data_IF_322008150963
#
_entry.id   IF_322008150963
#
_cell.length_a   1.000
_cell.length_b   1.000
_cell.length_c   1.000
_cell.angle_alpha   90.00
_cell.angle_beta   90.00
_cell.angle_gamma   90.00
#
_symmetry.space_group_name_H-M   'P 1'
#
loop_
_entity.id
_entity.type
_entity.pdbx_description
1 polymer ?
#
# COMPACT_ATOMS: atom_id res chain seq x y z
N UNK A 1 -12.31 57.14 41.80
CA UNK A 1 -12.94 56.77 40.55
C UNK A 1 -12.05 55.22 39.90
N UNK A 2 -13.13 54.33 39.69
CA UNK A 2 -11.98 53.24 39.35
C UNK A 2 -12.06 52.88 37.66
N UNK A 3 -10.75 53.11 37.37
CA UNK A 3 -10.63 53.48 35.98
C UNK A 3 -10.47 51.72 35.42
N UNK A 4 -10.81 51.21 33.98
CA UNK A 4 -10.76 50.02 33.61
C UNK A 4 -9.26 50.16 33.16
N UNK A 5 -8.55 48.80 33.69
CA UNK A 5 -7.39 48.42 32.87
C UNK A 5 -7.43 47.95 31.98
N UNK A 6 -6.34 48.10 30.93
CA UNK A 6 -6.37 47.72 29.76
C UNK A 6 -6.48 45.71 29.60
N UNK A 7 -6.08 45.49 30.42
CA UNK A 7 -6.20 43.82 30.84
C UNK A 7 -7.81 43.38 31.48
N UNK A 8 -8.39 44.57 31.40
CA UNK A 8 -10.55 44.12 32.17
C UNK A 8 -10.89 44.60 30.60
N UNK A 9 -9.96 45.20 29.12
CA UNK A 9 -10.95 45.52 27.98
C UNK A 9 -10.41 44.39 26.81
N UNK A 10 -9.41 43.34 26.88
CA UNK A 10 -8.92 42.48 26.46
C UNK A 10 -8.58 41.08 26.80
N UNK A 11 -9.65 40.42 26.68
CA UNK A 11 -9.35 39.11 26.72
C UNK A 11 -8.95 38.62 25.91
N UNK A 12 -7.67 37.80 25.89
CA UNK A 12 -6.52 36.85 24.96
C UNK A 12 -7.09 35.87 24.21
N UNK A 13 -7.86 36.07 23.04
CA UNK A 13 -8.25 35.31 22.20
C UNK A 13 -7.15 34.48 22.08
N UNK A 14 -7.66 33.16 21.67
CA UNK A 14 -6.31 31.97 21.57
C UNK A 14 -6.36 32.11 19.70
N UNK A 15 -4.93 32.35 19.73
CA UNK A 15 -4.48 32.62 18.01
C UNK A 15 -5.05 31.36 17.08
N UNK A 16 -6.42 31.58 16.58
CA UNK A 16 -7.16 31.06 16.20
C UNK A 16 -6.43 30.57 14.39
N UNK A 17 -5.59 31.26 14.18
CA UNK A 17 -4.85 31.08 12.54
C UNK A 17 -3.79 30.27 12.29
N UNK A 18 -3.74 29.59 13.50
CA UNK A 18 -1.99 28.51 13.48
C UNK A 18 -2.96 27.40 14.89
N UNK A 19 -3.62 26.47 14.38
CA UNK A 19 -3.71 25.30 14.18
C UNK A 19 -2.53 24.59 14.20
N UNK A 20 -1.53 24.66 14.91
CA UNK A 20 -0.37 22.90 14.66
C UNK A 20 -1.04 21.99 14.60
N UNK A 21 -1.68 21.09 13.50
CA UNK A 21 -2.14 19.86 13.41
C UNK A 21 -0.70 18.95 13.14
N UNK A 22 -0.25 18.21 14.01
CA UNK A 22 0.62 17.36 13.93
C UNK A 22 0.50 16.02 13.01
N UNK A 23 -0.01 16.13 11.53
CA UNK A 23 -0.77 15.00 11.30
C UNK A 23 0.65 14.88 10.08
N UNK A 24 0.41 13.28 10.01
CA UNK A 24 1.18 13.20 8.98
C UNK A 24 1.14 13.23 7.27
N UNK A 25 1.55 14.08 6.65
CA UNK A 25 1.56 13.90 5.47
C UNK A 25 0.60 13.04 4.66
N UNK A 26 -0.46 13.12 4.14
CA UNK A 26 -1.31 11.84 3.43
C UNK A 26 -0.53 11.39 2.21
N UNK A 27 0.23 12.23 1.40
CA UNK A 27 1.19 11.54 0.35
C UNK A 27 1.96 10.63 1.39
N UNK A 28 2.56 10.35 2.28
CA UNK A 28 3.41 9.39 2.74
C UNK A 28 2.51 7.84 2.62
N UNK A 29 1.76 8.22 2.39
CA UNK A 29 0.93 6.88 2.64
C UNK A 29 0.59 6.03 0.91
N UNK A 30 1.06 4.84 0.92
CA UNK A 30 1.30 4.16 -0.34
C UNK A 30 0.41 3.44 -0.74
N UNK A 31 0.36 2.80 0.03
CA UNK A 31 -1.09 1.29 -0.14
C UNK A 31 -1.70 1.38 -0.95
N UNK A 32 -2.28 2.71 -1.30
CA UNK A 32 -3.61 2.86 -2.42
C UNK A 32 -3.02 3.08 -3.72
N UNK A 33 -1.63 3.39 -3.59
CA UNK A 33 -1.13 3.95 -5.14
C UNK A 33 -0.97 2.78 -5.50
N UNK A 34 0.31 1.72 -4.73
CA UNK A 34 0.49 0.25 -5.05
C UNK A 34 -0.82 -0.31 -4.95
N UNK A 35 -1.86 -0.29 -4.64
CA UNK A 35 -2.83 -1.35 -4.71
C UNK A 35 -4.17 -0.78 -4.76
N UNK A 36 -4.91 -0.88 -6.13
CA UNK A 36 -5.74 -0.03 -6.59
C UNK A 36 -6.80 -0.34 -5.43
N UNK A 37 -7.90 0.52 -5.45
CA UNK A 37 -9.19 0.11 -4.39
C UNK A 37 -10.20 -0.44 -5.83
N UNK A 38 -10.74 -1.73 -5.33
CA UNK A 38 -11.87 -2.43 -6.25
C UNK A 38 -12.95 -2.28 -5.54
N UNK A 39 -14.28 -1.40 -5.95
CA UNK A 39 -15.35 -1.90 -5.09
C UNK A 39 -16.19 -3.07 -5.42
N UNK A 40 -16.57 -3.79 -4.02
CA UNK A 40 -17.38 -4.78 -4.04
C UNK A 40 -18.37 -4.97 -4.03
N UNK A 41 -19.12 -6.01 -4.21
CA UNK A 41 -20.83 -5.69 -3.79
C UNK A 41 -21.07 -6.73 -2.37
N UNK A 42 -20.22 -7.54 -2.53
CA UNK A 42 -20.26 -8.48 -1.43
C UNK A 42 -19.13 -8.38 -0.19
N UNK A 43 -19.80 -8.72 1.04
CA UNK A 43 -18.45 -9.09 2.05
C UNK A 43 -17.59 -9.97 1.59
N UNK A 44 -18.20 -11.11 1.31
CA UNK A 44 -17.07 -12.64 0.89
C UNK A 44 -17.78 -12.92 -0.34
N UNK A 45 -16.97 -13.15 -1.10
CA UNK A 45 -17.46 -14.11 -2.34
C UNK A 45 -16.20 -14.76 -2.99
N UNK A 46 -15.98 -15.01 -4.13
CA UNK A 46 -15.32 -15.62 -4.69
C UNK A 46 -14.75 -15.00 -5.87
N UNK A 47 -13.53 -14.78 -6.89
CA UNK A 47 -12.49 -14.30 -7.37
C UNK A 47 -12.47 -15.64 -8.24
N UNK A 48 -12.37 -15.10 -9.68
CA UNK A 48 -12.03 -15.79 -11.20
C UNK A 48 -10.57 -16.00 -11.06
N UNK A 49 -9.43 -16.61 -10.74
CA UNK A 49 -8.08 -17.04 -11.10
C UNK A 49 -7.53 -17.32 -12.75
N UNK A 50 -7.56 -16.74 -13.51
CA UNK A 50 -7.30 -17.00 -14.83
C UNK A 50 -6.09 -17.65 -14.74
N UNK A 51 -5.64 -19.25 -14.85
CA UNK A 51 -4.34 -19.87 -15.20
C UNK A 51 -3.50 -19.51 -15.45
N UNK A 52 -2.18 -18.50 -15.88
CA UNK A 52 -1.17 -18.10 -16.70
C UNK A 52 -0.69 -19.12 -17.44
N UNK A 53 -0.54 -20.62 -16.74
CA UNK A 53 0.03 -21.84 -17.35
C UNK A 53 -1.04 -21.53 -18.89
N UNK A 54 -1.92 -21.67 -18.76
CA UNK A 54 -2.35 -21.82 -20.27
C UNK A 54 -2.72 -20.77 -21.02
N UNK A 55 -2.68 -19.51 -20.48
CA UNK A 55 -2.54 -18.35 -21.30
C UNK A 55 -0.85 -18.58 -21.83
N UNK A 56 0.00 -19.20 -21.16
CA UNK A 56 1.69 -18.92 -22.10
C UNK A 56 2.29 -19.85 -22.55
N UNK A 57 0.88 -20.73 -22.83
CA UNK A 57 1.48 -22.05 -23.77
C UNK A 57 1.72 -22.20 -24.68
N UNK A 58 3.28 -22.62 -24.88
CA UNK A 58 3.88 -22.61 -26.51
C UNK A 58 3.64 -24.03 -27.03
N UNK A 59 4.01 -24.19 -28.34
CA UNK A 59 3.72 -25.47 -28.98
C UNK A 59 2.55 -25.73 -29.36
N UNK A 60 1.67 -25.47 -29.23
CA UNK A 60 -0.29 -25.60 -29.51
C UNK A 60 -0.07 -25.78 -31.27
N UNK A 61 0.17 -24.89 -31.64
CA UNK A 61 0.24 -24.35 -33.12
C UNK A 61 1.21 -25.51 -34.14
N UNK A 62 0.40 -26.20 -34.14
CA UNK A 62 1.15 -27.40 -35.05
C UNK A 62 1.21 -26.92 -36.91
N UNK A 63 1.89 -27.63 -37.59
CA UNK A 63 1.63 -27.33 -39.04
C UNK A 63 0.59 -27.98 -39.67
N UNK A 64 -0.42 -27.37 -40.03
CA UNK A 64 -1.78 -28.23 -40.74
C UNK A 64 -1.55 -29.07 -42.11
N UNK A 65 -1.77 -30.32 -42.42
CA UNK A 65 -2.36 -30.97 -43.29
C UNK A 65 -3.80 -29.91 -44.29
N UNK A 66 -3.54 -29.91 -45.61
CA UNK A 66 -4.86 -29.83 -46.27
C UNK A 66 -6.32 -30.62 -45.46
N UNK A 67 -7.27 -30.08 -45.19
CA UNK A 67 -8.85 -30.89 -45.10
C UNK A 67 -8.69 -31.28 -43.08
N UNK A 68 -7.47 -31.28 -42.42
CA UNK A 68 -7.96 -31.78 -41.13
C UNK A 68 -7.98 -30.93 -40.20
N UNK A 69 -8.98 -30.88 -39.03
CA UNK A 69 -9.59 -29.96 -37.86
C UNK A 69 -8.32 -29.67 -37.07
N UNK A 70 -8.48 -28.22 -37.13
CA UNK A 70 -7.27 -27.57 -36.21
C UNK A 70 -7.18 -27.89 -34.53
N UNK A 71 -6.59 -28.07 -33.47
CA UNK A 71 -6.12 -28.33 -32.38
C UNK A 71 -7.14 -27.18 -31.48
N UNK A 72 -8.20 -27.80 -30.73
CA UNK A 72 -9.07 -27.21 -29.70
C UNK A 72 -7.94 -26.87 -28.57
N UNK A 73 -8.17 -25.31 -27.88
CA UNK A 73 -7.30 -25.52 -27.05
C UNK A 73 -8.26 -24.66 -25.92
N UNK A 74 -8.34 -25.35 -24.62
CA UNK A 74 -8.89 -25.29 -23.32
C UNK A 74 -8.10 -23.86 -22.46
N UNK A 75 -9.07 -23.44 -21.70
CA UNK A 75 -8.74 -22.47 -20.54
C UNK A 75 -9.07 -23.02 -19.14
N UNK A 76 -8.45 -22.87 -18.18
CA UNK A 76 -8.97 -23.37 -16.91
C UNK A 76 -9.19 -22.20 -15.86
N UNK A 77 -10.09 -22.25 -15.75
CA UNK A 77 -10.48 -20.86 -14.27
C UNK A 77 -10.28 -21.74 -12.98
N UNK A 78 -9.57 -21.32 -11.94
CA UNK A 78 -9.17 -21.25 -10.64
C UNK A 78 -10.19 -20.24 -10.20
N UNK A 79 -10.88 -20.90 -8.77
CA UNK A 79 -11.39 -19.85 -7.58
C UNK A 79 -10.85 -19.70 -6.71
N UNK A 80 -10.72 -18.20 -6.28
CA UNK A 80 -10.40 -17.86 -4.66
C UNK A 80 -10.90 -16.72 -4.18
N UNK A 81 -11.09 -16.79 -2.67
CA UNK A 81 -12.15 -15.92 -1.56
C UNK A 81 -11.42 -15.10 -1.22
N UNK A 82 -12.23 -13.44 -1.41
CA UNK A 82 -12.09 -12.39 -0.37
C UNK A 82 -12.81 -12.78 0.57
N UNK A 83 -12.87 -11.64 1.77
CA UNK A 83 -13.42 -11.25 3.04
C UNK A 83 -13.20 -9.68 2.72
N UNK A 84 -13.98 -8.66 2.84
CA UNK A 84 -14.07 -7.30 2.83
C UNK A 84 -14.77 -7.16 4.92
N UNK A 85 -13.56 -7.01 5.33
CA UNK A 85 -13.86 -6.72 7.14
C UNK A 85 -14.06 -5.06 7.35
N UNK A 86 -15.42 -4.98 8.09
CA UNK A 86 -15.27 -3.98 8.38
C UNK A 86 -14.92 -3.34 9.59
N UNK A 87 -13.78 -1.62 9.45
CA UNK A 87 -13.24 -1.41 10.67
C UNK A 87 -13.87 -0.20 10.59
N UNK A 88 -14.38 0.25 12.14
CA UNK A 88 -14.36 1.78 12.62
C UNK A 88 -14.21 2.06 13.50
N UNK A 89 -14.00 3.62 14.05
CA UNK A 89 -13.19 4.03 14.37
C UNK A 89 -14.34 5.63 14.83
N UNK A 90 -14.60 5.73 16.21
CA UNK A 90 -15.99 7.37 16.47
C UNK A 90 -14.84 7.65 17.72
N UNK A 91 -15.18 9.12 17.70
CA UNK A 91 -14.48 9.71 18.43
C UNK A 91 -16.35 10.46 19.04
N UNK A 92 -16.42 10.81 20.19
CA UNK A 92 -17.58 11.39 21.04
C UNK A 92 -17.26 12.60 21.69
N UNK A 93 -18.37 14.05 21.62
CA UNK A 93 -17.80 15.06 22.22
C UNK A 93 -19.26 15.16 22.91
N UNK A 94 -18.62 15.72 24.30
CA UNK A 94 -19.94 16.33 25.07
C UNK A 94 -20.30 17.70 25.19
N UNK A 95 -21.95 17.72 25.25
CA UNK A 95 -22.65 19.13 24.82
C UNK A 95 -22.12 20.39 25.99
N UNK A 96 -21.86 20.42 26.67
CA UNK A 96 -20.58 21.40 27.56
C UNK A 96 -19.80 21.44 26.74
N UNK A 97 -18.99 20.97 26.47
CA UNK A 97 -17.39 21.11 25.75
C UNK A 97 -17.73 21.82 23.86
N UNK A 98 -18.76 21.39 23.54
CA UNK A 98 -19.26 22.02 22.34
C UNK A 98 -20.49 23.08 22.66
N UNK A 99 -20.75 23.57 23.69
CA UNK A 99 -21.39 24.61 23.79
C UNK A 99 -20.46 25.82 24.17
N UNK A 100 -19.27 25.40 25.29
CA UNK A 100 -18.13 26.31 25.48
C UNK A 100 -16.76 26.38 24.34
N UNK A 101 -16.93 25.99 23.33
CA UNK A 101 -16.28 25.88 22.35
C UNK A 101 -16.11 27.47 21.35
N UNK A 102 -14.73 27.94 21.54
CA UNK A 102 -14.53 29.16 20.60
C UNK A 102 -15.10 29.27 19.14
N UNK A 103 -15.45 29.45 18.78
CA UNK A 103 -16.05 29.25 17.23
C UNK A 103 -15.16 28.65 16.13
N UNK A 104 -13.90 29.45 16.65
CA UNK A 104 -12.39 28.80 15.53
C UNK A 104 -11.87 27.83 15.88
N UNK A 105 -11.98 26.83 16.76
CA UNK A 105 -11.93 25.62 17.32
C UNK A 105 -12.87 24.90 16.31
N UNK A 106 -12.63 24.41 15.54
CA UNK A 106 -13.74 23.55 14.38
C UNK A 106 -13.17 22.14 14.85
N UNK A 107 -13.31 21.83 16.31
CA UNK A 107 -13.29 20.43 16.91
C UNK A 107 -14.04 19.17 15.90
N UNK A 108 -14.99 19.66 15.62
CA UNK A 108 -15.65 18.22 14.82
C UNK A 108 -14.70 18.09 13.19
N UNK A 109 -14.36 19.36 12.59
CA UNK A 109 -13.23 19.21 11.58
C UNK A 109 -11.34 18.25 12.11
N UNK A 110 -11.43 18.82 13.18
CA UNK A 110 -10.04 18.25 13.66
C UNK A 110 -10.15 16.75 13.97
N UNK A 111 -11.58 16.32 14.77
CA UNK A 111 -11.51 15.21 14.63
C UNK A 111 -11.92 14.22 13.91
N UNK A 112 -12.67 14.75 13.08
CA UNK A 112 -12.94 14.12 11.52
C UNK A 112 -11.58 13.74 10.49
N UNK A 113 -10.77 14.66 10.96
CA UNK A 113 -9.28 14.79 10.22
C UNK A 113 -8.78 13.77 11.30
N UNK A 114 -8.31 13.89 12.34
CA UNK A 114 -7.66 12.52 13.23
C UNK A 114 -8.14 11.22 13.28
N UNK A 115 -9.82 11.08 13.07
CA UNK A 115 -10.05 9.58 12.58
C UNK A 115 -9.74 9.38 11.34
N UNK A 116 -10.10 10.11 10.26
CA UNK A 116 -9.26 9.46 8.66
C UNK A 116 -7.77 9.38 8.78
N UNK A 117 -7.16 9.86 9.42
CA UNK A 117 -5.62 9.68 10.04
C UNK A 117 -5.41 8.26 10.37
N UNK A 118 -5.87 8.30 11.54
CA UNK A 118 -5.71 7.06 12.31
C UNK A 118 -6.11 5.87 11.36
N UNK A 119 -7.35 5.83 10.69
CA UNK A 119 -7.73 4.19 9.44
C UNK A 119 -6.52 4.49 8.57
N UNK A 120 -5.85 5.54 8.15
CA UNK A 120 -4.96 5.53 7.36
C UNK A 120 -3.40 4.51 7.56
N UNK A 121 -3.59 4.98 8.66
CA UNK A 121 -2.00 4.42 9.46
C UNK A 121 -2.41 2.64 9.52
N UNK A 122 -3.98 2.71 9.89
CA UNK A 122 -3.85 1.62 10.17
C UNK A 122 -3.80 0.51 8.88
N UNK A 123 -4.55 1.09 7.95
CA UNK A 123 -4.11 0.52 6.56
C UNK A 123 -3.03 0.01 6.33
N UNK A 124 -2.36 0.64 6.03
CA UNK A 124 -0.95 0.91 5.81
C UNK A 124 0.09 -0.17 6.31
N UNK A 125 -0.05 0.33 7.80
CA UNK A 125 0.59 -1.20 8.90
C UNK A 125 -0.44 -2.94 8.08
N UNK A 126 -1.64 -2.91 8.21
CA UNK A 126 -2.05 -4.12 8.00
C UNK A 126 -1.54 -4.09 6.25
N UNK A 127 -1.47 -3.41 5.36
CA UNK A 127 -0.81 -3.43 4.18
C UNK A 127 0.67 -3.98 4.21
N UNK A 128 1.09 -3.24 4.79
CA UNK A 128 3.06 -3.62 5.15
C UNK A 128 3.12 -5.06 5.90
N UNK A 129 2.36 -5.44 6.87
CA UNK A 129 1.85 -6.62 7.56
C UNK A 129 1.87 -8.32 6.50
N UNK A 130 0.52 -7.83 5.83
CA UNK A 130 0.22 -8.49 4.43
C UNK A 130 0.56 -9.06 3.43
N UNK A 131 1.94 -7.59 3.36
CA UNK A 131 2.38 -8.19 1.89
C UNK A 131 4.15 -8.28 1.78
N UNK A 132 4.60 -7.34 2.94
CA UNK A 132 6.27 -7.79 2.90
C UNK A 132 6.67 -8.63 3.93
N UNK A 133 5.83 -9.60 4.21
CA UNK A 133 6.37 -11.02 5.31
C UNK A 133 6.89 -12.16 4.00
N UNK A 134 7.81 -12.78 4.65
CA UNK A 134 8.17 -14.10 3.48
C UNK A 134 6.94 -15.02 3.47
N UNK A 135 7.33 -15.94 2.11
CA UNK A 135 7.06 -16.99 1.85
C UNK A 135 4.79 -16.30 1.44
N UNK A 136 4.97 -15.20 1.04
CA UNK A 136 3.80 -14.42 0.92
C UNK A 136 4.12 -14.71 -1.29
N UNK A 137 4.60 -14.32 -1.50
CA UNK A 137 5.00 -14.32 -2.81
C UNK A 137 5.82 -15.64 -3.31
N UNK A 138 5.14 -16.68 -4.43
CA UNK A 138 5.76 -17.73 -5.43
C UNK A 138 7.54 -17.61 -5.20
N UNK A 139 7.85 -16.03 -5.38
CA UNK A 139 9.27 -15.91 -5.25
C UNK A 139 10.01 -14.49 -4.70
N UNK A 140 10.72 -15.06 -3.12
CA UNK A 140 11.25 -14.25 -2.52
C UNK A 140 12.73 -14.18 -2.49
N UNK A 141 13.22 -12.72 -2.46
CA UNK A 141 14.46 -12.76 -2.45
C UNK A 141 15.42 -12.26 -1.10
N UNK A 142 16.15 -12.86 -0.69
CA UNK A 142 16.99 -12.69 0.98
C UNK A 142 17.48 -11.58 0.71
N UNK A 143 18.04 -11.00 1.37
CA UNK A 143 19.12 -10.33 1.74
C UNK A 143 20.59 -10.80 2.47
N UNK A 144 21.46 -11.16 2.32
CA UNK A 144 22.34 -11.96 3.30
C UNK A 144 23.92 -10.85 3.66
N UNK A 145 24.30 -11.17 4.84
CA UNK A 145 25.18 -10.63 4.75
C UNK A 145 27.00 -11.53 4.49
N UNK A 146 26.43 -12.65 4.46
CA UNK A 146 27.59 -13.42 3.50
C UNK A 146 26.95 -14.01 2.18
N UNK A 147 28.10 -14.63 1.13
CA UNK A 147 28.59 -15.16 0.04
C UNK A 147 26.67 -15.36 -0.53
N UNK A 148 25.78 -14.85 -1.38
CA UNK A 148 24.54 -15.46 -1.77
C UNK A 148 24.50 -16.22 -2.38
N UNK A 149 23.20 -17.24 -2.42
CA UNK A 149 23.07 -18.20 -3.08
C UNK A 149 21.57 -17.97 -3.99
N UNK A 150 21.40 -19.46 -4.19
CA UNK A 150 19.95 -18.68 -5.28
C UNK A 150 18.54 -18.29 -4.47
N UNK A 151 18.48 -17.12 -5.18
CA UNK A 151 17.43 -16.55 -4.50
C UNK A 151 17.62 -15.62 -3.55
N UNK A 152 19.06 -15.22 -3.63
CA UNK A 152 19.89 -14.37 -2.09
C UNK A 152 20.37 -12.89 -3.19
N UNK A 153 20.58 -11.96 -2.23
CA UNK A 153 21.26 -11.07 -2.46
C UNK A 153 21.77 -10.36 -1.55
N UNK A 154 23.12 -9.84 -2.00
CA UNK A 154 23.94 -8.90 -0.80
C UNK A 154 22.87 -8.19 -0.32
N UNK A 155 22.71 -8.04 0.99
CA UNK A 155 22.63 -6.81 1.79
C UNK A 155 22.86 -5.87 1.45
N UNK A 156 22.00 -4.61 1.06
CA UNK A 156 22.49 -3.32 0.19
C UNK A 156 23.08 -2.00 1.31
N UNK A 157 23.29 -2.69 2.69
CA UNK A 157 23.89 -1.98 3.31
C UNK A 157 25.26 -2.34 3.47
N UNK A 158 25.84 -3.15 2.72
CA UNK A 158 27.34 -3.29 2.31
C UNK A 158 27.80 -2.31 0.86
N UNK A 159 28.08 -1.40 1.26
CA UNK A 159 28.24 -0.72 0.50
C UNK A 159 29.82 -1.13 -0.55
N UNK A 160 30.71 -1.89 0.09
CA UNK A 160 31.48 -2.31 -1.05
C UNK A 160 30.97 -3.54 -2.08
N UNK A 161 30.33 -4.76 -1.52
CA UNK A 161 30.24 -5.73 -2.47
C UNK A 161 28.73 -5.66 -3.19
N UNK A 162 27.92 -4.85 -2.23
CA UNK A 162 26.50 -4.82 -2.64
C UNK A 162 25.88 -4.47 -4.26
N UNK A 163 25.63 -4.89 -4.85
CA UNK A 163 25.14 -4.39 -6.61
C UNK A 163 23.72 -3.93 -6.91
N UNK A 164 23.57 -2.60 -6.18
CA UNK A 164 21.27 -2.97 -5.87
C UNK A 164 20.97 -3.18 -7.74
N UNK A 165 21.51 -2.13 -8.44
CA UNK A 165 21.42 -1.89 -9.32
C UNK A 165 20.83 -2.86 -10.28
N UNK A 166 22.01 -3.90 -10.60
CA UNK A 166 22.40 -5.34 -11.07
C UNK A 166 20.85 -6.44 -10.28
N UNK A 167 20.46 -6.34 -9.47
CA UNK A 167 19.98 -6.61 -8.12
C UNK A 167 18.39 -6.69 -9.36
N UNK A 168 18.44 -5.50 -8.79
CA UNK A 168 16.70 -4.86 -9.05
C UNK A 168 16.53 -5.11 -10.51
N UNK A 169 17.75 -5.54 -11.84
CA UNK A 169 17.51 -5.81 -12.88
C UNK A 169 17.37 -6.82 -12.86
N UNK A 170 17.85 -8.09 -12.50
CA UNK A 170 18.34 -9.34 -12.39
C UNK A 170 16.71 -10.30 -11.77
N UNK A 171 16.19 -9.34 -10.98
CA UNK A 171 15.09 -9.37 -10.52
C UNK A 171 13.59 -8.71 -10.96
N UNK A 172 14.08 -7.85 -12.45
CA UNK A 172 12.85 -7.70 -13.29
C UNK A 172 12.53 -8.47 -14.04
N UNK A 173 13.86 -9.18 -14.68
CA UNK A 173 14.26 -9.91 -15.78
C UNK A 173 13.28 -10.82 -15.28
N UNK A 174 14.24 -11.61 -14.40
CA UNK A 174 13.45 -12.99 -13.98
C UNK A 174 11.78 -12.80 -13.94
N UNK A 175 10.87 -11.86 -12.92
CA UNK A 175 10.00 -11.71 -13.15
C UNK A 175 9.04 -11.60 -14.32
N UNK A 176 9.98 -11.16 -15.26
CA UNK A 176 9.50 -10.98 -16.98
C UNK A 176 9.25 -12.06 -17.50
N UNK A 177 10.00 -12.87 -17.41
CA UNK A 177 10.62 -14.64 -18.37
C UNK A 177 9.42 -15.20 -17.69
N UNK A 178 8.97 -14.93 -16.43
CA UNK A 178 8.20 -15.73 -15.39
C UNK A 178 6.70 -15.52 -15.56
N UNK A 179 6.66 -13.96 -16.17
CA UNK A 179 5.19 -13.04 -16.33
C UNK A 179 4.40 -13.45 -18.18
N UNK A 180 5.15 -13.82 -19.14
CA UNK A 180 4.80 -13.93 -20.50
C UNK A 180 5.57 -12.81 -21.11
N UNK A 181 6.57 -12.24 -20.71
CA UNK A 181 6.85 -10.63 -21.08
C UNK A 181 6.32 -9.24 -20.53
N UNK A 182 5.46 -9.51 -19.40
CA UNK A 182 5.28 -8.30 -18.82
C UNK A 182 6.44 -8.03 -17.83
N UNK A 183 7.11 -6.41 -17.97
CA UNK A 183 7.81 -5.92 -16.79
C UNK A 183 6.94 -5.38 -16.06
N UNK A 184 7.58 -5.74 -14.86
CA UNK A 184 7.17 -5.05 -13.77
C UNK A 184 7.39 -2.93 -13.56
N UNK A 185 6.54 -2.26 -13.47
CA UNK A 185 6.28 -1.18 -13.59
C UNK A 185 6.37 -0.54 -12.53
N UNK A 186 6.62 -1.32 -11.05
CA UNK A 186 6.24 -0.42 -9.44
C UNK A 186 7.06 -0.78 -8.82
N UNK A 187 7.97 -0.36 -7.94
CA UNK A 187 9.39 -0.67 -7.14
C UNK A 187 8.48 0.25 -5.91
N UNK A 188 8.20 -1.10 -4.72
CA UNK A 188 8.09 0.14 -3.74
C UNK A 188 9.68 0.09 -2.98
N UNK A 189 10.15 0.67 -1.98
CA UNK A 189 11.85 0.69 -1.27
C UNK A 189 11.10 1.44 0.35
N UNK A 190 11.66 0.60 1.08
CA UNK A 190 11.35 0.94 2.31
C UNK A 190 12.51 2.48 2.77
N UNK A 191 12.13 3.26 3.55
CA UNK A 191 13.22 4.72 3.60
C UNK A 191 14.66 4.27 4.28
N UNK A 192 14.76 2.96 5.03
CA UNK A 192 16.37 2.62 5.15
C UNK A 192 16.62 2.28 3.98
N UNK A 193 16.40 1.63 3.12
CA UNK A 193 16.54 0.91 1.94
C UNK A 193 17.08 1.97 0.71
N UNK A 194 16.33 3.05 1.01
CA UNK A 194 16.14 4.35 -0.01
C UNK A 194 17.75 5.40 0.41
N UNK A 195 18.08 5.37 1.95
CA UNK A 195 18.96 6.05 2.71
C UNK A 195 20.16 5.21 2.07
N UNK A 196 20.21 4.03 2.43
CA UNK A 196 21.48 3.30 1.93
C UNK A 196 21.47 3.35 0.42
N UNK A 197 21.02 3.56 -0.59
CA UNK A 197 21.12 3.41 -2.00
C UNK A 197 21.28 4.67 -2.58
#
# INVERSE_FOLDING_TARGET
MAMLTPSAVHIDAPLTNLTIAFLQDANGFIADRVFPKVSVAKKTDKYYIYNRADFNRVGQVQARAPRTQAPRVGMTLSQDTYSADVFSLATDFDFDTLANEDAALDIRSAGAQMLTHQLLIDREIKWATSYFGASIWGTDWAGVAGSPSTNQVRQWSDYTNSTPIQDVTNIMRTMQLKSGGFKPNVMVVGKEVRDAL
#
